data_IF_625523366663
#
_entry.id   IF_625523366663
#
_cell.length_a   1.000
_cell.length_b   1.000
_cell.length_c   1.000
_cell.angle_alpha   90.00
_cell.angle_beta   90.00
_cell.angle_gamma   90.00
#
_symmetry.space_group_name_H-M   'P 1'
#
loop_
_entity.id
_entity.type
_entity.pdbx_description
1 polymer ?
#
# COMPACT_ATOMS: atom_id res chain seq x y z
N UNK A 1 -6.79 -56.38 -31.59
CA UNK A 1 -6.72 -56.32 -30.30
C UNK A 1 -6.89 -54.69 -29.89
N UNK A 2 -8.37 -54.78 -30.17
CA UNK A 2 -8.56 -53.56 -29.55
C UNK A 2 -8.26 -52.87 -28.04
N UNK A 3 -7.92 -51.46 -28.42
CA UNK A 3 -7.85 -50.07 -27.36
C UNK A 3 -8.63 -50.31 -26.07
N UNK A 4 -8.07 -50.41 -24.83
CA UNK A 4 -8.78 -49.82 -23.62
C UNK A 4 -8.00 -48.87 -22.62
N UNK A 5 -8.48 -47.85 -22.72
CA UNK A 5 -8.84 -46.76 -21.29
C UNK A 5 -7.98 -46.01 -21.05
N UNK A 6 -7.48 -44.84 -21.88
CA UNK A 6 -7.19 -43.97 -21.37
C UNK A 6 -8.59 -42.87 -21.07
N UNK A 7 -9.27 -42.91 -19.98
CA UNK A 7 -10.49 -42.07 -19.20
C UNK A 7 -10.39 -42.41 -17.69
N UNK A 8 -9.07 -41.72 -17.47
CA UNK A 8 -9.25 -40.92 -15.89
C UNK A 8 -9.90 -39.30 -16.16
N UNK A 9 -11.23 -39.75 -15.74
CA UNK A 9 -11.96 -38.29 -15.82
C UNK A 9 -11.07 -37.29 -14.99
N UNK A 10 -10.88 -36.27 -15.19
CA UNK A 10 -10.31 -35.31 -14.50
C UNK A 10 -11.45 -34.72 -13.42
N UNK A 11 -11.99 -35.39 -12.13
CA UNK A 11 -13.60 -34.67 -11.36
C UNK A 11 -12.47 -33.48 -10.95
N UNK A 12 -12.42 -32.81 -11.40
CA UNK A 12 -12.17 -30.83 -10.57
C UNK A 12 -13.39 -30.90 -9.70
N UNK A 13 -12.30 -31.45 -8.89
CA UNK A 13 -12.70 -31.09 -7.30
C UNK A 13 -13.54 -29.49 -7.04
N UNK A 14 -14.46 -29.33 -6.12
CA UNK A 14 -14.87 -27.94 -6.08
C UNK A 14 -14.30 -27.15 -5.27
N UNK A 15 -13.46 -25.88 -5.68
CA UNK A 15 -12.71 -25.42 -4.95
C UNK A 15 -12.97 -25.20 -3.50
N UNK A 16 -11.73 -25.51 -2.62
CA UNK A 16 -12.05 -25.14 -1.44
C UNK A 16 -12.45 -23.16 -0.77
N UNK A 17 -12.92 -23.48 0.17
CA UNK A 17 -13.18 -21.75 0.65
C UNK A 17 -12.01 -20.53 0.56
N UNK A 18 -10.57 -21.46 0.61
CA UNK A 18 -9.11 -21.13 1.15
C UNK A 18 -8.81 -20.78 -0.44
N UNK A 19 -9.27 -21.63 -1.58
CA UNK A 19 -8.95 -21.76 -3.03
C UNK A 19 -9.77 -20.51 -3.37
N UNK A 20 -10.78 -20.26 -2.93
CA UNK A 20 -11.55 -19.19 -3.84
C UNK A 20 -11.35 -17.56 -2.91
N UNK A 21 -10.76 -17.62 -1.54
CA UNK A 21 -10.34 -16.59 -1.14
C UNK A 21 -8.94 -16.06 -1.57
N UNK A 22 -8.57 -17.33 -1.66
CA UNK A 22 -6.83 -17.28 -2.53
C UNK A 22 -6.80 -16.22 -3.94
N UNK A 23 -8.18 -16.84 -5.08
CA UNK A 23 -8.46 -16.30 -5.88
C UNK A 23 -9.02 -14.97 -6.34
N UNK A 24 -9.82 -14.49 -4.80
CA UNK A 24 -10.49 -13.27 -4.62
C UNK A 24 -9.38 -12.58 -4.57
N UNK A 25 -8.47 -12.25 -3.72
CA UNK A 25 -7.23 -11.85 -3.29
C UNK A 25 -6.53 -11.61 -4.69
N UNK A 26 -6.00 -12.53 -5.40
CA UNK A 26 -5.29 -12.01 -6.52
C UNK A 26 -6.02 -11.56 -7.88
N UNK A 27 -7.29 -11.58 -8.01
CA UNK A 27 -8.08 -10.63 -8.65
C UNK A 27 -7.63 -9.51 -8.23
N UNK A 28 -7.50 -9.10 -6.92
CA UNK A 28 -8.33 -7.19 -6.49
C UNK A 28 -6.45 -6.57 -5.88
N UNK A 29 -6.01 -7.53 -5.65
CA UNK A 29 -4.16 -7.21 -4.61
C UNK A 29 -3.12 -8.10 -5.66
N UNK A 30 -2.27 -6.99 -5.53
CA UNK A 30 -1.02 -7.60 -5.74
C UNK A 30 -0.18 -7.61 -4.47
N UNK A 31 -0.04 -9.00 -3.69
CA UNK A 31 0.86 -9.42 -2.32
C UNK A 31 2.29 -9.05 -2.23
N UNK A 32 3.01 -8.82 -1.57
CA UNK A 32 4.39 -8.03 -1.64
C UNK A 32 4.97 -8.82 -0.50
N UNK A 33 6.11 -8.75 -0.38
CA UNK A 33 7.78 -8.49 0.90
C UNK A 33 7.98 -7.32 0.59
N UNK A 34 8.08 -7.14 1.95
CA UNK A 34 8.98 -5.64 2.26
C UNK A 34 10.42 -5.88 2.68
N UNK A 35 11.78 -4.84 2.71
CA UNK A 35 12.98 -5.36 2.93
C UNK A 35 12.98 -5.59 4.90
N UNK A 36 12.13 -5.19 5.34
CA UNK A 36 11.33 -5.23 6.52
C UNK A 36 11.05 -6.83 7.49
N UNK A 37 10.68 -7.45 5.82
CA UNK A 37 9.99 -8.43 6.05
C UNK A 37 8.46 -8.83 6.09
N UNK A 38 7.91 -7.71 5.83
CA UNK A 38 6.47 -7.67 6.37
C UNK A 38 5.71 -7.66 4.94
N UNK A 39 4.39 -8.09 5.28
CA UNK A 39 3.51 -8.40 3.78
C UNK A 39 2.61 -7.64 3.49
N UNK A 40 2.55 -6.86 2.66
CA UNK A 40 1.59 -6.19 1.99
C UNK A 40 0.54 -6.40 0.60
N UNK A 41 -0.86 -6.02 0.72
CA UNK A 41 -1.41 -6.24 -0.11
C UNK A 41 -1.85 -4.88 -0.53
N UNK A 42 -1.17 -4.40 -1.99
CA UNK A 42 -1.37 -3.52 -2.57
C UNK A 42 -2.40 -3.77 -3.57
N UNK A 43 -3.89 -2.63 -3.38
CA UNK A 43 -4.95 -2.61 -4.67
C UNK A 43 -4.51 -2.97 -5.77
N UNK A 44 -4.97 -3.57 -6.92
CA UNK A 44 -4.64 -3.33 -8.19
C UNK A 44 -5.94 -2.42 -9.08
N UNK A 45 -6.82 -1.74 -8.13
CA UNK A 45 -7.36 -0.88 -8.67
C UNK A 45 -7.50 0.55 -7.51
N UNK A 46 -8.14 1.42 -7.79
CA UNK A 46 -8.74 1.93 -6.97
C UNK A 46 -7.34 3.18 -6.07
N UNK A 47 -7.62 3.96 -4.89
CA UNK A 47 -6.33 4.16 -4.24
C UNK A 47 -5.55 2.92 -3.70
N UNK A 48 -4.21 3.13 -4.07
CA UNK A 48 -3.16 2.46 -3.93
C UNK A 48 -2.42 2.84 -2.15
N UNK A 49 -3.74 2.30 -1.18
CA UNK A 49 -3.51 2.17 0.41
C UNK A 49 -3.21 1.06 0.90
N UNK A 50 -2.11 0.52 1.02
CA UNK A 50 -1.62 -0.76 1.20
C UNK A 50 -2.37 -1.47 2.25
N UNK A 51 -2.85 -2.53 2.56
CA UNK A 51 -3.29 -3.28 3.52
C UNK A 51 -2.18 -4.32 3.93
N UNK A 52 -2.16 -4.33 5.32
CA UNK A 52 -0.90 -5.46 6.22
C UNK A 52 -1.32 -6.90 6.00
N UNK A 53 -0.55 -7.67 5.81
CA UNK A 53 -1.52 -9.27 5.90
C UNK A 53 -2.03 -9.91 7.26
N UNK A 54 -0.73 -9.41 7.95
CA UNK A 54 -0.76 -9.54 9.61
C UNK A 54 -0.83 -8.30 10.52
N UNK A 55 -1.26 -8.89 11.41
CA UNK A 55 -1.24 -7.65 12.78
C UNK A 55 -3.17 -7.36 12.98
N UNK A 56 -3.52 -5.95 13.66
CA UNK A 56 -4.56 -5.73 14.00
C UNK A 56 -5.56 -4.40 13.22
N UNK A 57 -6.86 -5.39 12.35
CA UNK A 57 -7.51 -4.08 12.07
C UNK A 57 -6.85 -3.92 11.07
N UNK A 58 -7.88 -3.31 9.59
CA UNK A 58 -7.73 -3.10 7.93
C UNK A 58 -6.67 -4.04 7.42
N UNK A 59 -6.50 -5.48 7.73
CA UNK A 59 -5.97 -6.21 7.23
C UNK A 59 -6.51 -7.08 5.73
N UNK A 60 -5.29 -7.49 5.03
CA UNK A 60 -6.14 -8.19 3.61
C UNK A 60 -7.31 -9.16 4.25
N UNK A 61 -7.10 -9.81 5.21
CA UNK A 61 -7.85 -10.56 6.08
C UNK A 61 -9.01 -10.09 5.92
N UNK A 62 -9.40 -8.97 6.87
CA UNK A 62 -10.28 -8.31 6.95
C UNK A 62 -11.58 -8.25 5.96
N UNK A 63 -10.38 -7.95 4.81
CA UNK A 63 -11.07 -7.18 3.53
C UNK A 63 -11.32 -8.15 2.56
N UNK A 64 -11.19 -9.45 2.64
CA UNK A 64 -11.47 -11.00 1.50
C UNK A 64 -12.52 -11.09 2.74
N UNK A 65 -12.43 -11.27 3.79
CA UNK A 65 -13.85 -11.52 4.41
C UNK A 65 -15.07 -10.98 4.35
N UNK A 66 -14.86 -9.51 3.94
CA UNK A 66 -15.90 -8.47 3.31
C UNK A 66 -16.50 -9.29 1.94
N UNK A 67 -15.26 -8.80 1.23
CA UNK A 67 -15.93 -9.51 -0.27
C UNK A 67 -16.42 -10.63 -0.17
N UNK A 68 -15.84 -11.78 0.22
CA UNK A 68 -16.62 -13.36 -0.03
C UNK A 68 -17.80 -12.67 1.11
N UNK A 69 -18.57 -12.58 1.43
CA UNK A 69 -19.58 -12.22 2.05
C UNK A 69 -20.13 -11.48 1.26
N UNK A 70 -19.84 -10.34 0.54
CA UNK A 70 -20.79 -9.57 -0.23
C UNK A 70 -21.54 -10.25 -1.56
N UNK A 71 -20.21 -10.93 -1.79
CA UNK A 71 -20.31 -11.87 -3.41
C UNK A 71 -21.12 -13.15 -2.98
N UNK A 72 -20.11 -13.87 -2.27
CA UNK A 72 -21.05 -15.28 -1.86
C UNK A 72 -22.01 -15.43 -0.80
N UNK A 73 -22.67 -14.49 -0.48
CA UNK A 73 -23.81 -14.38 0.82
C UNK A 73 -23.08 -15.15 2.44
N UNK A 74 -22.06 -15.58 1.85
CA UNK A 74 -21.83 -17.10 3.13
C UNK A 74 -20.32 -16.27 3.82
N UNK A 75 -20.10 -16.74 5.16
CA UNK A 75 -19.17 -16.26 5.92
C UNK A 75 -18.07 -17.43 5.79
N UNK A 76 -16.77 -17.07 5.47
CA UNK A 76 -16.00 -18.28 5.57
C UNK A 76 -15.72 -18.48 7.16
N UNK A 77 -14.69 -19.72 7.11
CA UNK A 77 -14.62 -20.09 8.15
C UNK A 77 -13.34 -19.47 8.64
N UNK A 78 -12.69 -19.19 9.91
CA UNK A 78 -11.49 -18.73 10.51
C UNK A 78 -10.43 -19.67 9.77
N UNK A 79 -10.50 -20.58 9.51
CA UNK A 79 -9.53 -21.72 9.05
C UNK A 79 -9.22 -21.66 7.97
N UNK A 80 -10.51 -21.06 7.01
CA UNK A 80 -10.07 -21.16 5.51
C UNK A 80 -9.81 -19.93 5.12
N UNK A 81 -9.19 -18.64 6.10
CA UNK A 81 -9.38 -17.23 5.62
C UNK A 81 -7.51 -17.38 5.96
N UNK A 82 -6.92 -18.43 7.55
CA UNK A 82 -6.15 -18.58 7.68
C UNK A 82 -4.82 -19.24 6.82
N UNK A 83 -5.59 -20.47 6.29
CA UNK A 83 -5.21 -21.00 5.29
C UNK A 83 -4.65 -20.65 3.85
N UNK A 84 -5.62 -19.65 3.49
CA UNK A 84 -5.54 -18.57 2.17
C UNK A 84 -4.31 -17.38 2.34
N UNK A 85 -4.38 -16.61 3.93
CA UNK A 85 -3.70 -16.00 3.88
C UNK A 85 -2.03 -16.43 4.06
N UNK A 86 -1.81 -17.48 4.74
CA UNK A 86 -0.71 -18.54 4.86
C UNK A 86 0.20 -18.84 3.02
N UNK A 87 -1.17 -19.12 2.07
CA UNK A 87 -0.38 -19.31 0.95
C UNK A 87 -0.02 -18.30 0.32
N UNK A 88 -1.07 -17.18 0.62
CA UNK A 88 -0.80 -15.72 -0.20
C UNK A 88 0.99 -15.11 0.39
N UNK A 89 1.27 -15.16 1.76
CA UNK A 89 2.54 -15.08 2.14
C UNK A 89 3.71 -16.11 1.91
N UNK A 90 3.47 -17.11 1.39
CA UNK A 90 4.25 -18.24 1.10
C UNK A 90 4.47 -17.89 -0.23
N UNK A 91 3.60 -17.49 -0.84
CA UNK A 91 3.65 -16.95 -2.47
C UNK A 91 4.64 -15.73 -2.58
N UNK A 92 4.71 -14.74 -1.74
CA UNK A 92 4.94 -13.93 -1.24
C UNK A 92 6.84 -13.50 -1.19
N UNK A 93 6.49 -14.82 -0.22
CA UNK A 93 8.07 -15.03 0.05
C UNK A 93 9.35 -15.49 -0.84
N UNK A 94 8.55 -16.24 -2.01
CA UNK A 94 9.19 -16.48 -3.08
C UNK A 94 9.55 -15.50 -4.01
N UNK A 95 9.18 -13.88 -3.42
CA UNK A 95 9.18 -13.43 -4.58
C UNK A 95 10.20 -12.21 -4.07
N UNK A 96 11.34 -11.36 -4.96
CA UNK A 96 11.96 -10.21 -4.64
C UNK A 96 11.56 -8.96 -3.54
N UNK A 97 11.88 -8.84 -2.67
CA UNK A 97 11.28 -7.91 -1.66
C UNK A 97 11.49 -6.55 -2.43
N UNK A 98 10.42 -5.89 -2.27
CA UNK A 98 9.60 -4.43 -2.50
C UNK A 98 10.29 -3.29 -1.83
N UNK A 99 10.92 -2.17 -2.24
CA UNK A 99 11.16 -1.10 -1.14
C UNK A 99 9.52 -0.13 -0.57
N UNK A 100 9.31 0.12 0.42
CA UNK A 100 7.89 0.21 0.94
C UNK A 100 8.62 1.62 1.63
N UNK A 101 7.61 2.91 1.71
CA UNK A 101 7.88 4.59 2.09
C UNK A 101 6.95 4.58 3.19
N UNK A 102 6.88 4.97 3.88
CA UNK A 102 5.93 5.81 5.38
C UNK A 102 5.00 6.95 5.02
N UNK A 103 6.10 8.15 4.66
CA UNK A 103 5.35 9.31 4.32
C UNK A 103 5.87 10.02 2.70
N UNK A 104 7.00 10.03 2.83
CA UNK A 104 8.16 10.46 1.86
C UNK A 104 8.64 9.79 1.26
N UNK A 105 9.05 9.33 -0.54
CA UNK A 105 10.08 8.58 -1.17
C UNK A 105 10.68 9.51 -1.82
N UNK A 106 11.95 9.75 -1.89
CA UNK A 106 13.07 10.12 -3.03
C UNK A 106 13.37 9.36 -3.84
N UNK A 107 13.12 9.37 -5.68
CA UNK A 107 13.18 8.52 -6.81
C UNK A 107 13.33 9.38 -7.62
N UNK A 108 15.48 9.10 -7.69
CA UNK A 108 16.09 9.91 -8.85
C UNK A 108 15.88 11.71 -8.11
N UNK A 109 15.20 12.09 -9.32
CA UNK A 109 15.11 13.73 -8.72
C UNK A 109 14.25 14.35 -8.19
N UNK A 110 13.04 13.34 -8.29
CA UNK A 110 11.51 13.86 -7.33
C UNK A 110 11.44 13.33 -6.54
N UNK A 111 10.53 14.03 -5.87
CA UNK A 111 10.05 13.53 -4.01
C UNK A 111 8.67 13.50 -3.96
N UNK A 112 7.96 12.17 -3.74
CA UNK A 112 6.83 11.86 -3.73
C UNK A 112 6.34 11.99 -2.29
N UNK A 113 5.46 12.42 -1.42
CA UNK A 113 4.99 12.62 -0.38
C UNK A 113 3.42 12.35 -0.47
N UNK A 114 3.15 11.15 0.28
CA UNK A 114 1.85 10.88 0.93
C UNK A 114 0.95 11.93 1.11
N UNK A 115 -0.35 12.18 0.73
CA UNK A 115 -1.05 12.97 0.92
C UNK A 115 -2.08 12.28 2.80
N UNK A 116 -1.96 11.16 2.49
CA UNK A 116 -2.27 9.90 3.95
C UNK A 116 -3.78 9.95 4.22
N UNK A 117 -4.92 10.79 3.54
CA UNK A 117 -6.12 10.92 2.89
C UNK A 117 -6.34 9.22 2.26
N UNK A 118 -7.70 9.07 2.12
CA UNK A 118 -8.68 8.32 1.40
C UNK A 118 -7.90 7.97 0.20
N UNK A 119 -8.01 9.44 -0.66
CA UNK A 119 -7.48 9.15 -2.22
C UNK A 119 -6.53 8.53 -2.75
N UNK A 120 -5.34 8.21 -2.16
CA UNK A 120 -4.23 7.49 -2.08
C UNK A 120 -2.91 8.03 -3.45
N UNK A 121 -3.83 9.55 -3.10
CA UNK A 121 -2.80 10.67 -4.25
C UNK A 121 -1.55 11.33 -3.29
N UNK A 122 -0.49 11.53 -4.09
CA UNK A 122 0.60 12.04 -3.66
C UNK A 122 1.33 13.57 -4.16
N UNK A 123 1.61 14.17 -3.39
CA UNK A 123 2.34 15.25 -3.83
C UNK A 123 3.74 14.99 -4.32
N UNK A 124 4.55 15.13 -5.69
CA UNK A 124 5.30 15.03 -6.43
C UNK A 124 6.12 16.49 -6.79
N UNK A 125 6.78 16.60 -6.16
CA UNK A 125 8.24 17.75 -5.84
C UNK A 125 9.39 16.91 -7.54
N UNK A 126 9.10 18.53 -7.84
CA UNK A 126 10.12 18.32 -8.79
C UNK A 126 11.13 19.90 -8.88
N UNK A 127 11.97 20.41 -9.27
CA UNK A 127 12.88 21.12 -9.32
C UNK A 127 11.85 22.10 -9.83
N UNK A 128 11.65 23.38 -8.83
CA UNK A 128 10.99 24.85 -8.85
C UNK A 128 9.23 24.08 -9.40
N UNK A 129 8.79 23.17 -8.93
CA UNK A 129 7.62 23.03 -9.03
C UNK A 129 6.69 21.76 -8.07
N UNK A 130 5.44 21.43 -7.87
CA UNK A 130 5.10 20.28 -7.33
C UNK A 130 3.25 20.54 -8.35
N UNK A 131 3.02 19.31 -7.70
CA UNK A 131 1.83 18.68 -8.66
C UNK A 131 1.28 17.66 -7.20
N UNK A 132 0.06 17.24 -7.52
CA UNK A 132 -1.06 16.51 -6.96
C UNK A 132 -0.71 15.28 -7.70
N UNK A 133 -0.72 14.36 -8.03
CA UNK A 133 -0.62 13.10 -8.72
C UNK A 133 -1.58 11.76 -7.94
N UNK A 134 -2.24 11.30 -8.88
CA UNK A 134 -2.53 10.05 -8.69
C UNK A 134 -1.61 8.88 -8.77
N UNK A 135 -1.70 7.58 -8.51
CA UNK A 135 -1.35 6.74 -8.38
C UNK A 135 -0.09 6.77 -8.70
N UNK A 136 1.24 7.15 -7.48
CA UNK A 136 2.35 7.65 -7.55
C UNK A 136 3.16 5.91 -7.91
N UNK A 137 4.50 6.36 -8.33
CA UNK A 137 5.16 5.27 -8.74
C UNK A 137 5.70 4.65 -7.23
N UNK A 138 5.32 4.69 -6.02
CA UNK A 138 6.09 4.29 -5.42
C UNK A 138 5.02 3.97 -4.66
N UNK A 139 5.65 2.70 -3.28
CA UNK A 139 4.76 2.01 -2.42
C UNK A 139 4.78 3.07 -1.14
N UNK A 140 3.34 3.16 -0.63
CA UNK A 140 3.71 4.26 0.87
C UNK A 140 2.78 2.77 1.79
N UNK A 141 3.22 2.40 2.88
CA UNK A 141 2.68 1.80 4.11
C UNK A 141 2.34 2.99 5.13
N UNK A 142 1.21 2.99 5.14
CA UNK A 142 0.33 4.17 6.36
C UNK A 142 0.32 3.47 7.67
N UNK A 143 0.52 4.40 8.90
CA UNK A 143 0.63 4.07 10.42
C UNK A 143 -0.54 4.20 10.74
N UNK A 144 -1.16 4.20 12.05
CA UNK A 144 -1.95 4.61 12.93
C UNK A 144 -1.98 6.53 12.98
N UNK A 145 -0.26 6.63 13.10
CA UNK A 145 0.39 8.04 12.91
C UNK A 145 0.51 8.84 11.40
N UNK A 146 0.13 7.99 10.68
CA UNK A 146 -0.27 8.68 9.54
C UNK A 146 -1.63 9.45 9.47
N UNK A 147 -1.70 10.85 9.67
CA UNK A 147 -3.17 11.76 9.38
C UNK A 147 -3.27 12.33 8.08
N UNK A 148 -4.00 12.22 7.61
CA UNK A 148 -4.61 13.47 6.48
C UNK A 148 -3.50 14.46 6.48
N UNK A 149 -2.49 15.24 5.18
CA UNK A 149 -2.22 16.02 5.60
C UNK A 149 -3.13 17.15 4.56
N UNK A 150 -3.09 18.67 4.76
CA UNK A 150 -3.96 19.83 4.44
C UNK A 150 -3.12 19.63 2.70
N UNK A 151 -4.49 19.79 2.21
CA UNK A 151 -3.82 20.14 0.50
C UNK A 151 -3.56 21.12 0.66
N UNK A 152 -2.02 21.23 -0.41
CA UNK A 152 -0.94 22.11 -0.76
C UNK A 152 -2.20 23.24 -1.29
N UNK A 153 -1.55 24.47 -1.28
CA UNK A 153 -2.45 25.40 -1.91
C UNK A 153 -0.77 26.23 -2.54
N UNK A 154 -0.50 26.57 -4.01
CA UNK A 154 0.31 27.74 -4.51
C UNK A 154 0.43 28.52 -4.09
N UNK A 155 0.98 29.68 -3.97
CA UNK A 155 1.42 31.18 -3.23
C UNK A 155 1.73 31.24 -2.05
N UNK A 156 2.17 30.06 -1.75
CA UNK A 156 2.35 30.42 0.52
C UNK A 156 3.13 31.04 0.56
N UNK A 157 3.53 31.56 1.86
CA UNK A 157 4.10 32.49 2.28
C UNK A 157 4.82 31.64 3.58
N UNK A 158 6.19 31.84 3.30
CA UNK A 158 6.78 31.14 4.49
C UNK A 158 7.04 31.89 5.51
N UNK A 159 6.94 33.05 4.95
CA UNK A 159 7.59 34.02 6.27
C UNK A 159 6.43 34.22 7.32
N UNK A 160 5.61 33.66 7.76
CA UNK A 160 4.41 33.11 8.38
C UNK A 160 5.20 32.31 9.31
N UNK A 161 6.15 31.53 9.15
CA UNK A 161 6.12 30.56 9.88
C UNK A 161 7.26 31.30 10.71
N UNK A 162 8.29 32.29 10.47
CA UNK A 162 9.16 32.96 11.09
C UNK A 162 8.19 33.83 12.00
N UNK A 163 6.58 34.43 11.79
CA UNK A 163 5.73 34.78 12.75
C UNK A 163 5.46 33.77 14.51
N UNK A 164 5.73 32.78 13.95
CA UNK A 164 5.20 32.02 15.27
C UNK A 164 6.58 31.56 15.76
N UNK A 165 7.76 31.43 15.52
CA UNK A 165 9.37 30.77 15.96
C UNK A 165 10.11 31.83 16.57
N UNK A 166 10.55 31.74 17.43
CA UNK A 166 11.99 33.32 17.90
C UNK A 166 12.79 32.58 17.11
N UNK A 167 13.10 33.14 16.47
CA UNK A 167 14.53 33.21 15.55
C UNK A 167 15.02 34.20 15.07
N UNK A 168 16.23 35.00 15.14
CA UNK A 168 16.62 35.75 14.61
C UNK A 168 16.55 36.04 12.89
N UNK A 169 16.16 36.96 12.27
CA UNK A 169 16.14 37.32 10.87
C UNK A 169 17.01 36.54 10.37
N UNK A 170 18.16 36.84 10.26
CA UNK A 170 19.61 36.10 10.10
C UNK A 170 19.86 34.52 9.87
N UNK A 171 19.17 34.06 10.41
CA UNK A 171 18.85 32.64 10.62
C UNK A 171 17.68 31.86 9.99
N UNK A 172 16.58 32.77 9.57
CA UNK A 172 15.78 32.17 9.05
C UNK A 172 15.93 31.22 7.63
N UNK A 173 16.87 31.94 6.95
CA UNK A 173 17.28 31.06 5.81
C UNK A 173 17.68 29.37 6.13
N UNK A 174 18.62 29.76 7.57
CA UNK A 174 19.07 28.08 7.85
C UNK A 174 18.34 27.12 8.05
N UNK A 175 17.17 27.98 8.86
CA UNK A 175 16.04 26.55 9.52
C UNK A 175 15.04 26.49 8.32
N UNK A 176 14.90 27.40 7.13
CA UNK A 176 14.28 27.04 6.06
C UNK A 176 15.43 25.74 5.39
N UNK A 177 16.34 26.37 5.24
CA UNK A 177 17.25 24.77 4.82
C UNK A 177 17.53 23.85 5.28
N UNK A 178 16.92 23.45 6.78
CA UNK A 178 17.24 22.17 7.59
C UNK A 178 15.98 21.83 7.28
N UNK A 179 15.04 22.37 7.14
CA UNK A 179 13.50 21.73 7.12
C UNK A 179 13.57 20.96 6.16
N UNK A 180 14.04 21.87 4.91
CA UNK A 180 13.84 21.51 3.30
C UNK A 180 14.81 19.95 3.32
N UNK A 181 16.08 20.23 4.14
CA UNK A 181 17.12 18.67 4.13
C UNK A 181 17.10 17.52 4.79
N UNK A 182 15.35 17.98 5.61
CA UNK A 182 14.76 16.81 6.28
C UNK A 182 13.79 15.84 5.59
N UNK A 183 14.01 16.63 4.13
CA UNK A 183 13.23 15.62 3.03
C UNK A 183 14.27 15.03 2.16
N UNK A 184 15.63 15.36 2.17
CA UNK A 184 16.45 14.40 1.17
C UNK A 184 17.22 14.13 2.10
N UNK A 185 18.03 12.85 1.22
CA UNK A 185 18.62 12.09 2.18
C UNK A 185 20.25 12.27 1.58
#
# INVERSE_FOLDING_TARGET
>A
MLDKNISESHETSKPSVADELIFLANLEYEVIRTHENDFLAIPLSGPKIVKPLLGMGNTLADDLMRKYRDTCRKLPSERAVRDAIRVLISEASAKNQVQVYIRFAQIGNGIFVDLGDETGQAIHITRGTWEIIDNPPVVFRRTALTAPFPRPKAGGDFSKLFSIINIPKEQEGLVLGFIISAYFE
#
